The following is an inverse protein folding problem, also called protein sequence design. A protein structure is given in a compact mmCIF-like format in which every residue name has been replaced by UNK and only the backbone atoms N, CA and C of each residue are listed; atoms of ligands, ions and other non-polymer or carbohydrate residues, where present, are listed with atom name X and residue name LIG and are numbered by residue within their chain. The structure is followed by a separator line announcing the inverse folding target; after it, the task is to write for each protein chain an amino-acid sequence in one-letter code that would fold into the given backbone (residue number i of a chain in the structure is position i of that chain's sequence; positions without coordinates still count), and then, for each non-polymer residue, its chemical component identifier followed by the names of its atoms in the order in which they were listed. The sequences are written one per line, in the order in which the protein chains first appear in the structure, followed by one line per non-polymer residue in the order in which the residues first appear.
data_IF_632871153785
#
_entry.id   IF_632871153785
#
_cell.length_a   1.000
_cell.length_b   1.000
_cell.length_c   1.000
_cell.angle_alpha   90.00
_cell.angle_beta   90.00
_cell.angle_gamma   90.00
#
_symmetry.space_group_name_H-M   'P 1'
#
loop_
_entity.id
_entity.type
_entity.pdbx_description
1 polymer ?
#
# COMPACT_ATOMS: atom_id res chain seq x y z
N UNK A 1 18.00 -11.15 -45.13
CA UNK A 1 18.07 -9.77 -43.97
C UNK A 1 17.93 -11.00 -42.95
N UNK A 2 19.03 -10.84 -41.54
CA UNK A 2 18.93 -11.47 -40.30
C UNK A 2 18.27 -10.55 -39.72
N UNK A 3 17.27 -11.21 -39.13
CA UNK A 3 16.32 -10.93 -38.03
C UNK A 3 17.34 -11.13 -36.82
N UNK A 4 17.67 -9.78 -35.82
CA UNK A 4 18.14 -10.17 -34.79
C UNK A 4 17.52 -10.69 -33.65
N UNK A 5 18.15 -11.78 -32.93
CA UNK A 5 17.25 -12.54 -31.75
C UNK A 5 17.36 -11.30 -30.83
N UNK A 6 15.47 -12.12 -30.02
CA UNK A 6 15.09 -11.33 -28.86
C UNK A 6 16.15 -11.31 -27.98
N UNK A 7 16.01 -10.07 -27.48
CA UNK A 7 16.85 -9.26 -26.38
C UNK A 7 16.17 -10.28 -25.36
N UNK A 8 16.96 -10.81 -23.99
CA UNK A 8 16.69 -11.38 -22.98
C UNK A 8 16.24 -10.28 -22.46
N UNK A 9 15.00 -10.30 -21.41
CA UNK A 9 14.14 -9.47 -20.41
C UNK A 9 14.91 -9.44 -19.41
N UNK A 10 16.60 -9.52 -19.17
CA UNK A 10 16.76 -9.27 -17.67
C UNK A 10 15.78 -8.84 -16.47
N UNK A 11 15.38 -9.52 -15.60
CA UNK A 11 14.28 -9.13 -14.91
C UNK A 11 15.26 -7.80 -14.50
N UNK A 12 14.86 -6.46 -14.51
CA UNK A 12 15.16 -5.25 -13.52
C UNK A 12 14.91 -5.16 -12.28
N UNK A 13 14.34 -5.99 -11.90
CA UNK A 13 13.82 -6.18 -10.34
C UNK A 13 15.02 -7.30 -9.97
N UNK A 14 15.51 -6.80 -8.90
CA UNK A 14 16.37 -7.81 -8.12
C UNK A 14 14.92 -8.67 -6.40
N UNK A 15 14.21 -9.62 -7.03
CA UNK A 15 13.35 -10.21 -6.16
C UNK A 15 14.08 -10.40 -4.82
N UNK A 16 13.95 -10.34 -3.82
CA UNK A 16 14.82 -10.70 -2.66
C UNK A 16 14.40 -11.99 -2.14
N UNK A 17 14.77 -13.26 -2.20
CA UNK A 17 14.64 -14.40 -1.52
C UNK A 17 14.13 -14.71 -0.46
N UNK A 18 12.41 -14.80 -0.30
CA UNK A 18 12.31 -14.83 0.81
C UNK A 18 10.80 -15.61 1.35
N UNK A 19 10.69 -16.68 2.19
CA UNK A 19 10.10 -17.80 2.37
C UNK A 19 8.48 -17.03 2.37
N UNK A 20 7.62 -17.28 1.27
CA UNK A 20 5.70 -16.57 1.45
C UNK A 20 5.40 -17.65 1.49
N UNK A 21 3.93 -17.87 2.25
CA UNK A 21 3.10 -18.25 2.66
C UNK A 21 1.93 -18.52 1.38
N UNK A 22 0.86 -19.78 1.81
CA UNK A 22 -0.08 -19.79 1.15
C UNK A 22 -1.27 -18.86 0.94
N UNK A 23 -1.23 -18.35 2.43
CA UNK A 23 -2.50 -17.08 2.51
C UNK A 23 -2.00 -16.17 1.82
N UNK A 24 -0.38 -15.49 1.70
CA UNK A 24 -0.45 -14.57 1.31
C UNK A 24 -0.26 -14.51 0.10
N UNK A 25 -0.25 -15.84 -0.73
CA UNK A 25 -0.12 -16.18 -2.24
C UNK A 25 -1.76 -16.03 -2.36
N UNK A 26 -2.61 -16.31 -1.86
CA UNK A 26 -4.05 -16.30 -1.84
C UNK A 26 -4.46 -14.71 -1.67
N UNK A 27 -4.31 -14.00 -0.85
CA UNK A 27 -4.49 -12.88 -1.09
C UNK A 27 -3.97 -12.12 -2.05
N UNK A 28 -3.04 -12.20 -2.78
CA UNK A 28 -2.37 -11.81 -3.73
C UNK A 28 -3.02 -11.75 -4.86
N UNK A 29 -3.61 -13.00 -4.69
CA UNK A 29 -3.83 -13.19 -6.38
C UNK A 29 -5.78 -12.37 -6.36
N UNK A 30 -6.23 -12.59 -4.98
CA UNK A 30 -7.68 -11.48 -4.95
C UNK A 30 -7.46 -10.01 -5.05
N UNK A 31 -6.29 -9.95 -4.57
CA UNK A 31 -6.17 -8.37 -4.83
C UNK A 31 -5.83 -7.94 -6.35
N UNK A 32 -5.02 -8.96 -7.18
CA UNK A 32 -5.01 -9.06 -8.53
C UNK A 32 -6.18 -9.00 -9.74
N UNK A 33 -7.01 -10.09 -8.90
CA UNK A 33 -8.54 -9.88 -9.24
C UNK A 33 -9.51 -8.97 -9.34
N UNK A 34 -9.00 -7.95 -8.12
CA UNK A 34 -9.61 -6.60 -8.29
C UNK A 34 -9.30 -5.68 -9.16
N UNK A 35 -7.86 -5.58 -9.39
CA UNK A 35 -7.01 -4.62 -9.78
C UNK A 35 -6.88 -4.91 -11.54
N UNK A 36 -7.16 -5.88 -11.62
CA UNK A 36 -7.50 -6.83 -13.35
C UNK A 36 -9.08 -6.27 -14.01
N UNK A 37 -9.13 -6.88 -14.98
CA UNK A 37 -10.47 -7.08 -15.39
C UNK A 37 -10.64 -5.81 -16.50
N UNK A 38 -9.83 -5.15 -16.81
CA UNK A 38 -9.86 -3.56 -17.73
C UNK A 38 -10.11 -4.14 -18.95
N UNK A 39 -11.32 -3.86 -19.81
CA UNK A 39 -11.90 -3.93 -21.07
C UNK A 39 -10.73 -3.82 -22.08
N UNK A 40 -9.93 -3.95 -22.72
CA UNK A 40 -8.74 -3.54 -24.02
C UNK A 40 -9.59 -2.86 -24.95
N UNK A 41 -10.85 -2.69 -25.15
CA UNK A 41 -11.55 -2.47 -26.04
C UNK A 41 -11.90 -1.43 -26.03
N UNK A 42 -12.26 -0.83 -24.25
CA UNK A 42 -12.17 0.63 -24.53
C UNK A 42 -10.97 0.91 -24.30
N UNK A 43 -9.90 1.04 -24.09
CA UNK A 43 -8.78 1.34 -23.89
C UNK A 43 -8.33 2.15 -25.38
N UNK A 44 -7.76 3.09 -24.93
CA UNK A 44 -7.88 3.89 -26.21
C UNK A 44 -6.05 4.44 -26.47
N UNK A 45 -5.84 4.63 -27.67
CA UNK A 45 -4.28 4.99 -28.27
C UNK A 45 -4.19 6.61 -28.01
N UNK A 46 -4.28 7.47 -27.08
CA UNK A 46 -4.52 8.81 -27.10
C UNK A 46 -3.59 9.64 -27.94
N UNK A 47 -2.34 8.93 -28.36
CA UNK A 47 -1.34 9.14 -29.66
C UNK A 47 -1.66 9.33 -30.89
N UNK A 48 -2.47 8.02 -31.17
CA UNK A 48 -3.09 7.85 -32.22
C UNK A 48 -4.27 8.99 -32.20
N UNK A 49 -5.19 9.00 -31.60
CA UNK A 49 -6.19 10.01 -31.76
C UNK A 49 -5.68 11.27 -31.88
N UNK A 50 -4.69 11.93 -30.85
CA UNK A 50 -4.04 13.11 -31.07
C UNK A 50 -3.68 13.56 -32.38
N UNK A 51 -3.07 12.55 -33.67
CA UNK A 51 -2.87 12.61 -34.68
C UNK A 51 -3.60 12.68 -35.74
N UNK A 52 -4.86 11.81 -35.08
CA UNK A 52 -5.91 12.12 -36.26
C UNK A 52 -7.06 13.13 -36.19
N UNK A 53 -6.96 13.99 -35.27
CA UNK A 53 -7.58 15.12 -35.30
C UNK A 53 -6.43 16.16 -35.51
N UNK A 54 -4.79 15.82 -35.55
CA UNK A 54 -3.90 17.30 -35.90
C UNK A 54 -3.87 17.27 -37.83
N UNK A 55 -4.18 15.61 -38.18
CA UNK A 55 -4.24 15.14 -39.91
C UNK A 55 -5.16 15.70 -40.09
N UNK A 56 -6.68 15.68 -39.65
CA UNK A 56 -7.84 16.31 -40.09
C UNK A 56 -7.93 18.39 -39.65
N UNK A 57 -7.33 18.58 -39.08
CA UNK A 57 -6.92 20.06 -38.96
C UNK A 57 -6.19 20.21 -40.01
N UNK A 58 -5.15 19.98 -40.44
CA UNK A 58 -4.34 20.22 -41.29
C UNK A 58 -4.39 19.62 -42.51
N UNK A 59 -5.30 18.65 -43.03
CA UNK A 59 -6.39 18.40 -43.83
C UNK A 59 -7.36 19.53 -44.52
N UNK A 60 -7.52 20.07 -43.27
CA UNK A 60 -8.95 21.40 -43.32
C UNK A 60 -8.41 22.38 -43.52
N UNK A 61 -6.77 22.32 -43.21
CA UNK A 61 -6.02 24.57 -43.45
C UNK A 61 -6.34 24.81 -42.25
N UNK A 62 -6.74 23.89 -41.31
CA UNK A 62 -6.54 24.87 -39.93
C UNK A 62 -5.52 24.70 -39.14
N UNK A 63 -5.53 25.39 -37.96
CA UNK A 63 -4.18 24.65 -36.81
C UNK A 63 -4.85 24.17 -36.30
N UNK A 64 -4.64 22.75 -35.43
CA UNK A 64 -5.09 22.27 -34.38
C UNK A 64 -4.88 23.07 -32.96
N UNK A 65 -6.06 23.22 -32.24
CA UNK A 65 -6.18 23.78 -31.19
C UNK A 65 -5.48 23.18 -30.03
N UNK A 66 -4.78 24.05 -29.52
CA UNK A 66 -3.92 23.72 -28.09
C UNK A 66 -4.42 22.81 -27.11
N UNK A 67 -4.44 21.94 -27.03
CA UNK A 67 -4.37 20.54 -25.65
C UNK A 67 -4.31 22.24 -24.16
N UNK A 68 -5.65 22.02 -23.26
CA UNK A 68 -5.45 22.60 -22.10
C UNK A 68 -4.51 21.67 -21.44
N UNK A 69 -3.16 21.88 -20.97
CA UNK A 69 -2.50 21.62 -19.90
C UNK A 69 -3.33 22.21 -18.76
N UNK A 70 -3.39 21.32 -17.52
CA UNK A 70 -4.17 21.94 -16.29
C UNK A 70 -3.12 22.87 -15.53
N UNK A 71 -3.95 24.06 -15.25
CA UNK A 71 -3.15 25.11 -14.49
C UNK A 71 -1.95 24.18 -13.30
N UNK A 72 -1.12 24.60 -13.13
CA UNK A 72 -0.09 24.02 -12.34
C UNK A 72 -0.81 24.51 -11.10
N UNK A 73 -1.41 23.53 -9.64
CA UNK A 73 -1.57 23.80 -8.74
C UNK A 73 -0.71 24.80 -7.98
N UNK A 74 -0.96 26.18 -7.54
CA UNK A 74 -0.67 26.48 -6.94
C UNK A 74 -0.15 25.75 -5.06
N UNK A 75 0.55 25.78 -5.18
CA UNK A 75 0.96 25.13 -3.76
C UNK A 75 1.75 26.14 -3.34
N UNK A 76 0.53 26.74 -2.19
CA UNK A 76 1.49 28.13 -0.94
C UNK A 76 2.99 27.01 0.14
N UNK A 77 3.42 27.51 -0.71
CA UNK A 77 5.11 27.21 -0.04
C UNK A 77 5.21 27.92 1.55
N UNK A 78 4.72 27.34 2.63
CA UNK A 78 4.71 27.51 3.96
C UNK A 78 6.52 27.55 4.81
N UNK A 79 6.94 28.71 5.01
CA UNK A 79 8.15 28.44 5.54
C UNK A 79 8.13 27.68 7.35
N UNK A 80 8.72 26.73 6.79
CA UNK A 80 8.86 25.47 7.90
C UNK A 80 9.78 25.77 8.94
N UNK A 81 10.77 26.66 8.74
CA UNK A 81 11.87 27.43 9.66
C UNK A 81 10.95 28.39 10.54
N UNK A 82 10.43 29.34 10.10
CA UNK A 82 9.88 30.54 10.66
C UNK A 82 8.61 29.64 11.60
N UNK A 83 7.91 28.68 11.03
CA UNK A 83 7.11 28.06 11.93
C UNK A 83 7.73 27.18 12.76
N UNK A 84 8.38 26.42 12.84
CA UNK A 84 9.12 26.19 13.74
C UNK A 84 9.70 27.04 15.23
N UNK A 85 10.85 27.92 14.48
CA UNK A 85 11.11 29.00 15.52
C UNK A 85 9.84 29.62 16.39
N UNK A 86 8.33 29.62 15.57
CA UNK A 86 7.34 30.37 16.71
C UNK A 86 7.22 29.19 17.43
N UNK A 87 6.74 28.08 17.82
CA UNK A 87 6.40 27.21 18.32
C UNK A 87 7.49 26.77 19.64
N UNK A 88 8.91 26.66 19.28
CA UNK A 88 9.58 26.67 20.04
C UNK A 88 9.57 27.97 20.79
N UNK A 89 9.19 29.43 20.55
CA UNK A 89 9.48 30.43 21.43
C UNK A 89 8.18 30.36 22.43
N UNK A 90 7.20 29.78 21.65
CA UNK A 90 5.39 29.87 22.64
C UNK A 90 6.13 28.77 23.88
N UNK A 91 6.52 27.68 22.97
CA UNK A 91 7.05 26.28 24.35
C UNK A 91 8.39 27.15 25.59
N UNK A 92 8.69 27.95 24.90
CA UNK A 92 9.73 28.80 26.22
C UNK A 92 8.79 29.32 27.14
N UNK A 93 8.13 30.46 26.23
CA UNK A 93 7.01 31.75 27.16
C UNK A 93 6.26 31.08 28.09
N UNK A 94 5.84 29.57 27.52
CA UNK A 94 4.90 28.99 28.58
C UNK A 94 5.54 28.39 29.74
N UNK A 95 6.96 27.68 29.38
CA UNK A 95 7.94 27.43 30.48
C UNK A 95 8.15 28.53 31.53
N UNK A 96 8.27 29.37 30.89
CA UNK A 96 8.89 31.19 31.87
C UNK A 96 7.54 31.71 32.58
N UNK A 97 6.75 31.52 32.22
CA UNK A 97 5.28 31.93 32.96
C UNK A 97 4.47 30.94 33.99
N UNK A 98 4.77 29.31 34.12
CA UNK A 98 3.80 28.57 35.04
C UNK A 98 4.75 28.46 36.12
N UNK A 99 4.02 27.98 37.10
CA UNK A 99 4.43 27.18 38.34
C UNK A 99 5.24 26.33 38.17
N UNK A 100 6.58 25.66 38.69
CA UNK A 100 7.56 24.49 38.34
C UNK A 100 6.31 23.58 37.96
N UNK A 101 6.84 22.83 37.10
CA UNK A 101 5.65 21.49 36.58
C UNK A 101 6.80 20.55 37.45
N UNK A 102 5.71 19.87 38.28
CA UNK A 102 6.39 18.74 39.26
C UNK A 102 6.69 17.42 38.37
N UNK A 103 7.74 17.73 38.94
CA UNK A 103 8.77 16.62 38.17
C UNK A 103 8.29 15.09 39.32
N UNK A 104 7.75 14.31 38.56
CA UNK A 104 7.30 13.00 38.70
C UNK A 104 8.24 11.95 38.52
N UNK A 105 8.96 11.64 39.41
CA UNK A 105 9.66 10.89 39.21
C UNK A 105 9.42 9.42 39.00
N UNK A 106 9.92 8.49 37.20
CA UNK A 106 9.79 7.77 37.15
C UNK A 106 9.79 6.18 38.26
N UNK A 107 8.82 5.34 38.40
CA UNK A 107 8.59 4.40 38.90
C UNK A 107 9.61 3.24 38.80
N UNK A 108 10.93 2.86 39.50
CA UNK A 108 11.95 2.07 39.27
C UNK A 108 11.64 0.86 38.96
N UNK A 109 11.84 0.19 37.57
CA UNK A 109 11.41 -0.74 37.55
C UNK A 109 11.52 -2.23 38.63
N UNK A 110 10.75 -2.93 38.96
CA UNK A 110 10.66 -4.06 40.12
C UNK A 110 11.18 -4.85 39.06
N UNK A 111 12.32 -5.53 39.69
CA UNK A 111 12.87 -7.18 39.50
C UNK A 111 11.72 -8.11 39.56
N UNK A 112 11.57 -8.57 38.83
CA UNK A 112 10.35 -9.93 38.66
C UNK A 112 11.06 -10.94 39.08
N UNK A 113 10.80 -11.30 40.76
CA UNK A 113 11.15 -12.40 40.81
C UNK A 113 9.87 -13.50 40.31
N UNK A 114 11.56 -14.40 39.79
CA UNK A 114 11.20 -15.76 39.05
C UNK A 114 9.82 -16.64 39.95
N UNK A 115 8.68 -17.01 39.69
CA UNK A 115 7.46 -17.61 39.96
C UNK A 115 7.35 -18.88 39.03
N UNK A 116 8.14 -20.21 39.27
CA UNK A 116 7.97 -21.26 38.96
C UNK A 116 6.97 -21.49 38.90
N UNK A 117 6.12 -21.88 37.63
CA UNK A 117 4.79 -22.76 37.21
C UNK A 117 4.82 -23.88 38.22
N UNK A 118 3.52 -23.92 38.93
CA UNK A 118 2.98 -25.65 39.29
C UNK A 118 2.40 -26.41 38.27
N UNK A 119 3.11 -27.20 37.52
CA UNK A 119 2.62 -27.80 36.96
C UNK A 119 1.83 -29.09 37.14
N UNK A 120 0.49 -28.49 36.68
CA UNK A 120 -0.92 -29.31 37.03
C UNK A 120 -0.79 -30.35 35.79
N UNK A 121 -1.20 -31.66 36.28
CA UNK A 121 -1.29 -32.81 35.61
C UNK A 121 -2.32 -32.67 34.31
N UNK A 122 -2.02 -33.49 33.33
CA UNK A 122 -2.67 -34.36 32.25
C UNK A 122 -4.08 -34.65 32.93
N UNK A 123 -4.89 -34.07 31.45
CA UNK A 123 -6.47 -34.51 31.60
C UNK A 123 -6.47 -35.23 30.26
N UNK A 124 -6.61 -36.85 29.61
CA UNK A 124 -6.77 -37.47 28.84
C UNK A 124 -8.10 -37.18 28.38
N UNK A 125 -8.33 -37.82 27.10
CA UNK A 125 -9.68 -38.49 26.54
C UNK A 125 -10.35 -37.13 25.80
N UNK A 126 -10.65 -37.41 24.16
CA UNK A 126 -10.68 -38.18 22.96
C UNK A 126 -12.24 -37.58 22.49
N UNK A 127 -11.76 -37.12 21.30
CA UNK A 127 -12.89 -36.88 20.62
C UNK A 127 -13.35 -38.02 19.20
N UNK A 128 -14.34 -38.05 18.76
CA UNK A 128 -14.88 -38.92 17.57
C UNK A 128 -15.84 -40.26 17.85
N UNK A 129 -16.93 -40.29 17.76
CA UNK A 129 -17.86 -41.49 17.13
C UNK A 129 -19.02 -40.88 16.50
N UNK A 130 -18.95 -41.57 15.37
CA UNK A 130 -20.17 -41.80 14.34
C UNK A 130 -21.08 -41.05 14.40
N UNK A 131 -21.88 -40.69 13.08
CA UNK A 131 -21.61 -42.21 11.88
C UNK A 131 -22.81 -41.41 10.71
N UNK A 132 -22.19 -40.86 9.69
CA UNK A 132 -22.67 -41.68 8.19
C UNK A 132 -24.45 -41.60 8.20
N UNK A 133 -24.45 -41.19 7.44
CA UNK A 133 -26.05 -41.02 6.53
C UNK A 133 -26.00 -40.83 5.15
N UNK A 134 -26.49 -42.25 4.70
CA UNK A 134 -26.27 -42.44 2.99
C UNK A 134 -27.87 -42.44 2.31
N UNK A 135 -27.81 -41.20 1.42
CA UNK A 135 -29.18 -41.18 1.06
C UNK A 135 -29.40 -42.04 -0.66
N UNK A 136 -30.24 -43.23 -0.63
CA UNK A 136 -30.28 -43.45 -1.95
C UNK A 136 -31.76 -42.36 -2.93
N UNK A 137 -31.19 -42.14 -3.90
CA UNK A 137 -32.38 -41.79 -5.14
C UNK A 137 -31.82 -42.26 -6.41
N UNK A 138 -32.67 -43.05 -6.61
CA UNK A 138 -32.63 -43.57 -8.28
C UNK A 138 -33.97 -44.51 -8.75
N UNK A 139 -34.59 -44.34 -9.50
CA UNK A 139 -36.03 -44.51 -9.74
C UNK A 139 -36.59 -44.56 -9.22
#
# INVERSE_FOLDING_TARGET
MSTPAPRPVASLIDVPDVEVSDEEIEAAIALAGTLSGRDLGEMHDEYRQALEKLIEAKAAGSRPEPVETPAPASVEVVDLMAMLEKSVSEAKASRSGGPDAAVHDLPAAKKTTKKTAAKKTAAKETPAKKTAGRKPRSV
#
